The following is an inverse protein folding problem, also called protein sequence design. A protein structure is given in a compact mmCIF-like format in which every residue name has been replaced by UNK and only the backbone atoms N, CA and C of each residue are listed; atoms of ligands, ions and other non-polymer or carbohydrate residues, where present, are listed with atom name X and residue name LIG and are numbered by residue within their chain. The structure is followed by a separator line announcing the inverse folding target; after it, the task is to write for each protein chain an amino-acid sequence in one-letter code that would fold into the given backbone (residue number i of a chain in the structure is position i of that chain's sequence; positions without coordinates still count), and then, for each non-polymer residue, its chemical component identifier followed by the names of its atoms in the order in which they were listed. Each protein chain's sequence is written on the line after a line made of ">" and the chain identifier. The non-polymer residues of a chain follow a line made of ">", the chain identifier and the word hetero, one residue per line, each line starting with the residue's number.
data_IF_499481450285
#
_entry.id   IF_499481450285
#
_cell.length_a   1.000
_cell.length_b   1.000
_cell.length_c   1.000
_cell.angle_alpha   90.00
_cell.angle_beta   90.00
_cell.angle_gamma   90.00
#
_symmetry.space_group_name_H-M   'P 1'
#
loop_
_entity.id
_entity.type
_entity.pdbx_description
1 polymer ?
#
# COMPACT_ATOMS: atom_id res chain seq x y z
N UNK A 1 -5.21 13.41 -2.47
CA UNK A 1 -6.65 13.24 -2.18
C UNK A 1 -6.56 11.23 -2.16
N UNK A 2 -5.77 11.03 -0.95
CA UNK A 2 -5.28 10.07 -1.00
C UNK A 2 -6.43 9.44 0.50
N UNK A 3 -7.59 9.07 0.26
CA UNK A 3 -8.24 8.74 1.40
C UNK A 3 -8.23 7.33 2.34
N UNK A 4 -7.31 7.00 3.02
CA UNK A 4 -7.01 5.60 3.40
C UNK A 4 -8.08 4.96 4.46
N UNK A 5 -9.01 4.50 3.33
CA UNK A 5 -10.48 3.91 4.03
C UNK A 5 -10.74 2.90 3.60
N UNK A 6 -9.63 1.96 2.57
CA UNK A 6 -10.01 1.31 1.63
C UNK A 6 -10.42 -0.20 2.35
N UNK A 7 -10.70 -1.08 2.19
CA UNK A 7 -10.92 -2.72 2.41
C UNK A 7 -9.52 -3.27 4.13
N UNK A 8 -9.98 -3.96 4.79
CA UNK A 8 -8.76 -4.59 5.31
C UNK A 8 -8.90 -5.90 5.70
N UNK A 9 -7.69 -6.79 5.30
CA UNK A 9 -8.41 -8.79 5.23
C UNK A 9 -7.08 -9.01 6.14
N UNK A 10 -7.66 -9.50 6.49
CA UNK A 10 -6.97 -10.68 7.96
C UNK A 10 -6.63 -11.76 7.33
N UNK A 11 -5.58 -12.47 7.72
CA UNK A 11 -4.94 -13.58 7.38
C UNK A 11 -3.97 -14.26 8.30
N UNK A 12 -3.20 -15.40 8.48
CA UNK A 12 -2.00 -15.98 8.66
C UNK A 12 -1.23 -16.89 7.33
N UNK A 13 -0.49 -16.34 7.47
CA UNK A 13 0.80 -16.58 6.55
C UNK A 13 2.26 -16.78 6.83
N UNK A 14 2.84 -17.23 6.51
CA UNK A 14 4.45 -17.52 6.22
C UNK A 14 4.83 -15.92 5.92
N UNK A 15 5.84 -15.48 6.72
CA UNK A 15 6.17 -13.95 5.73
C UNK A 15 7.54 -14.64 5.13
N UNK A 16 8.49 -14.09 4.14
CA UNK A 16 9.92 -14.07 3.80
C UNK A 16 11.22 -15.19 4.51
N UNK A 17 10.54 -14.68 5.68
CA UNK A 17 11.91 -15.42 6.43
C UNK A 17 11.41 -16.99 7.17
N UNK A 18 9.69 -17.01 6.78
CA UNK A 18 9.53 -18.70 6.72
C UNK A 18 8.48 -18.42 8.17
N UNK A 19 8.05 -17.44 8.60
CA UNK A 19 7.90 -17.07 10.24
C UNK A 19 6.21 -17.01 10.24
N UNK A 20 5.37 -17.45 10.37
CA UNK A 20 3.71 -17.36 10.35
C UNK A 20 3.61 -16.54 11.46
N UNK A 21 3.07 -15.58 10.49
CA UNK A 21 2.37 -14.61 11.10
C UNK A 21 0.15 -13.89 11.12
N UNK A 22 0.22 -13.50 12.01
CA UNK A 22 -1.11 -12.89 12.09
C UNK A 22 -0.69 -10.94 11.29
N UNK A 23 -1.51 -11.35 10.04
CA UNK A 23 -1.63 -10.29 9.45
C UNK A 23 -3.14 -9.44 9.17
N UNK A 24 -2.63 -8.53 8.47
CA UNK A 24 -3.65 -7.73 8.10
C UNK A 24 -3.18 -6.82 6.69
N UNK A 25 -4.08 -7.10 5.63
CA UNK A 25 -3.32 -6.40 4.19
C UNK A 25 -4.53 -5.55 3.69
N UNK A 26 -3.92 -4.23 3.03
CA UNK A 26 -4.97 -2.96 2.84
C UNK A 26 -3.95 -2.58 1.79
N UNK A 27 -5.06 -2.33 0.74
CA UNK A 27 -4.53 -1.79 -1.02
C UNK A 27 -5.19 -0.37 -0.54
N UNK A 28 -4.11 0.53 -0.37
CA UNK A 28 -4.21 1.82 -0.22
C UNK A 28 -4.61 2.55 -1.66
N UNK A 29 -5.37 3.99 -1.52
CA UNK A 29 -5.84 4.81 -2.99
C UNK A 29 -4.16 5.54 -3.58
N UNK A 30 -3.33 5.33 -2.47
CA UNK A 30 -1.81 5.83 -2.73
C UNK A 30 -1.14 4.96 -4.05
N UNK A 31 -1.56 3.66 -3.82
CA UNK A 31 -1.12 2.70 -4.99
C UNK A 31 -0.04 1.46 -4.31
N UNK A 32 0.23 1.75 -3.29
CA UNK A 32 0.81 1.01 -2.40
C UNK A 32 -0.06 -0.02 -1.58
N UNK A 33 0.26 -1.46 -1.34
CA UNK A 33 -0.44 -2.55 -0.79
C UNK A 33 0.53 -3.08 0.44
N UNK A 34 -0.70 -2.74 2.04
CA UNK A 34 0.50 -2.72 3.20
C UNK A 34 0.27 -3.83 3.72
N UNK A 35 1.07 -4.57 4.05
CA UNK A 35 0.89 -5.91 4.77
C UNK A 35 1.96 -5.54 6.24
N UNK A 36 0.94 -5.63 7.47
CA UNK A 36 1.54 -5.60 8.89
C UNK A 36 0.82 -6.73 9.64
N UNK A 37 1.71 -6.91 10.80
CA UNK A 37 1.09 -7.73 12.10
C UNK A 37 0.06 -7.43 12.55
N UNK A 38 -0.93 -7.91 12.65
CA UNK A 38 -2.41 -7.05 13.64
C UNK A 38 -2.29 -7.33 14.70
N UNK A 39 -1.07 -8.14 15.82
CA UNK A 39 -0.95 -8.10 16.46
C UNK A 39 -0.71 -6.74 17.25
N UNK A 40 0.59 -6.29 16.76
CA UNK A 40 1.52 -5.02 17.37
C UNK A 40 1.70 -3.99 16.31
N UNK A 41 1.40 -3.69 14.77
CA UNK A 41 1.52 -3.01 14.03
C UNK A 41 2.95 -2.84 13.24
N UNK A 42 3.69 -3.96 13.42
CA UNK A 42 4.89 -3.97 12.89
C UNK A 42 4.70 -4.20 11.52
N UNK A 43 5.48 -3.33 10.52
CA UNK A 43 5.04 -3.28 9.27
C UNK A 43 6.22 -4.73 8.48
N UNK A 44 5.43 -5.48 7.46
CA UNK A 44 5.81 -6.68 7.23
C UNK A 44 6.32 -6.39 5.40
N UNK A 45 5.19 -5.58 4.92
CA UNK A 45 5.76 -5.20 3.53
C UNK A 45 5.08 -4.22 2.83
N UNK A 46 5.21 -3.08 1.88
CA UNK A 46 4.71 -2.09 1.44
C UNK A 46 5.53 -1.97 0.21
N UNK A 47 4.26 -3.18 -0.99
CA UNK A 47 4.40 -2.59 -2.12
C UNK A 47 3.73 -1.70 -2.93
N UNK A 48 3.95 -1.36 -4.47
CA UNK A 48 3.45 -0.94 -5.38
C UNK A 48 2.44 -2.01 -5.79
N UNK A 49 1.03 -1.61 -6.21
CA UNK A 49 0.17 -2.04 -6.55
C UNK A 49 0.31 -2.38 -7.96
N UNK A 50 1.25 -1.46 -8.86
CA UNK A 50 1.50 -1.53 -10.09
C UNK A 50 3.05 -1.04 -10.58
N UNK A 51 3.63 -0.87 -11.26
CA UNK A 51 4.46 -0.27 -11.42
C UNK A 51 4.94 1.23 -12.11
N UNK A 52 3.66 1.47 -12.56
CA UNK A 52 3.75 2.99 -12.64
C UNK A 52 3.58 3.90 -11.69
N UNK A 53 2.83 3.81 -10.78
CA UNK A 53 3.13 4.38 -9.26
C UNK A 53 4.35 5.20 -9.54
N UNK A 54 4.24 6.71 -9.57
CA UNK A 54 5.57 7.53 -9.67
C UNK A 54 5.89 8.50 -8.68
N UNK A 55 4.53 9.12 -7.50
CA UNK A 55 4.65 9.62 -6.62
C UNK A 55 5.50 9.44 -5.36
N UNK A 56 5.70 8.29 -5.01
CA UNK A 56 6.61 7.14 -4.25
C UNK A 56 7.89 6.94 -5.16
N UNK A 57 9.03 6.74 -4.26
CA UNK A 57 10.14 6.18 -5.22
C UNK A 57 9.71 4.71 -4.45
N UNK A 58 10.04 4.51 -3.24
CA UNK A 58 9.34 3.28 -2.32
C UNK A 58 9.18 3.76 -1.00
N UNK A 59 8.60 2.55 -0.40
CA UNK A 59 8.56 2.92 1.71
C UNK A 59 9.58 2.27 2.09
N UNK A 60 10.22 2.75 3.04
CA UNK A 60 11.38 2.72 3.61
C UNK A 60 10.93 1.72 4.83
N UNK A 61 11.02 0.23 5.09
CA UNK A 61 10.37 -0.39 5.73
C UNK A 61 11.14 -0.13 7.16
N UNK A 62 12.38 0.61 7.51
CA UNK A 62 12.69 0.41 8.58
C UNK A 62 11.75 2.13 9.49
N UNK A 63 11.71 2.25 8.54
CA UNK A 63 10.74 4.02 9.24
C UNK A 63 9.38 3.73 8.80
N UNK A 64 8.92 3.00 8.11
CA UNK A 64 7.43 2.84 7.73
C UNK A 64 6.87 4.33 7.27
N UNK A 65 7.74 4.57 6.21
CA UNK A 65 7.54 6.14 5.90
C UNK A 65 7.64 6.27 4.42
N UNK A 66 6.96 6.20 3.74
CA UNK A 66 6.95 6.40 2.16
C UNK A 66 8.08 7.70 1.81
N UNK A 67 8.84 7.21 0.34
CA UNK A 67 9.96 8.26 0.16
C UNK A 67 9.35 8.80 -1.02
N UNK A 68 8.71 9.77 -0.87
CA UNK A 68 8.22 10.96 -1.79
C UNK A 68 9.33 11.14 -3.20
N UNK A 69 8.42 11.14 -4.44
CA UNK A 69 9.19 11.84 -5.37
C UNK A 69 8.78 13.03 -5.42
N UNK A 70 9.96 14.09 -5.51
CA UNK A 70 9.36 15.57 -5.45
C UNK A 70 8.78 16.20 -6.62
N UNK A 71 8.96 15.59 -8.14
CA UNK A 71 8.44 16.06 -8.93
C UNK A 71 6.70 15.69 -9.48
N UNK A 72 6.47 14.68 -8.69
CA UNK A 72 4.64 14.51 -8.88
C UNK A 72 4.67 15.17 -7.53
N UNK A 73 5.08 15.95 -7.63
CA UNK A 73 4.12 17.01 -5.47
C UNK A 73 3.21 18.37 -5.91
N UNK A 74 2.34 18.75 -5.44
CA UNK A 74 1.34 19.28 -5.58
C UNK A 74 1.62 21.07 -5.01
N UNK A 75 1.48 22.22 -4.96
CA UNK A 75 2.24 23.24 -4.73
C UNK A 75 0.93 24.45 -5.12
N UNK A 76 0.86 25.76 -4.57
CA UNK A 76 0.06 26.48 -5.10
C UNK A 76 0.84 27.27 -6.07
N UNK A 77 0.74 28.22 -7.02
CA UNK A 77 0.96 28.45 -8.47
C UNK A 77 2.27 27.45 -9.39
N UNK A 78 1.57 26.12 -8.80
CA UNK A 78 2.59 24.88 -9.94
C UNK A 78 1.14 24.40 -10.37
N UNK A 79 1.04 23.56 -11.71
CA UNK A 79 0.00 22.54 -12.37
C UNK A 79 1.24 20.78 -11.69
N UNK A 80 1.11 20.24 -11.43
CA UNK A 80 1.09 18.93 -11.75
C UNK A 80 0.66 18.12 -12.16
N UNK A 81 1.33 17.35 -13.20
CA UNK A 81 1.07 16.85 -14.46
C UNK A 81 1.89 14.88 -14.39
N UNK A 82 0.90 14.39 -15.14
CA UNK A 82 1.64 13.09 -14.83
C UNK A 82 2.11 12.25 -13.42
N UNK A 83 0.71 12.60 -12.61
CA UNK A 83 0.74 12.08 -11.18
C UNK A 83 -0.09 10.66 -11.46
N UNK A 84 0.57 9.83 -11.02
CA UNK A 84 -0.13 8.27 -10.80
C UNK A 84 -0.08 7.69 -9.46
N UNK A 85 -0.82 7.49 -8.78
CA UNK A 85 -2.22 7.20 -8.67
C UNK A 85 -3.09 8.67 -8.76
N UNK A 86 -4.05 8.93 -9.51
CA UNK A 86 -5.36 10.24 -9.55
C UNK A 86 -5.54 10.10 -8.32
N UNK A 87 -6.10 11.20 -7.70
CA UNK A 87 -7.26 11.42 -6.50
C UNK A 87 -8.21 10.02 -6.75
N UNK A 88 -8.66 9.60 -7.89
CA UNK A 88 -9.42 8.70 -7.85
C UNK A 88 -8.81 6.91 -7.02
N UNK A 89 -7.21 7.28 -6.90
CA UNK A 89 -6.37 6.04 -6.04
C UNK A 89 -6.31 4.85 -7.25
N UNK A 90 -5.53 4.06 -7.39
CA UNK A 90 -5.35 2.80 -8.13
C UNK A 90 -5.94 1.99 -7.24
N UNK A 91 -6.79 2.15 -5.83
CA UNK A 91 -7.87 1.07 -5.40
C UNK A 91 -8.40 2.09 -4.65
N UNK A 92 -10.08 1.89 -4.66
CA UNK A 92 -10.98 2.67 -3.72
C UNK A 92 -11.57 1.88 -3.28
N UNK A 93 -13.22 2.00 -2.69
CA UNK A 93 -14.32 1.43 -1.76
C UNK A 93 -14.24 0.06 -2.12
N UNK A 94 -13.72 -0.34 -3.12
CA UNK A 94 -14.13 -2.21 -2.92
C UNK A 94 -13.94 -2.64 -2.36
N UNK A 95 -14.63 -3.95 -1.80
CA UNK A 95 -14.23 -5.23 -0.98
C UNK A 95 -13.72 -6.52 -2.08
N UNK A 96 -12.37 -6.52 -1.54
CA UNK A 96 -11.72 -7.32 -2.55
C UNK A 96 -11.79 -9.02 -1.40
N UNK A 97 -11.42 -9.37 -1.75
CA UNK A 97 -11.35 -10.97 -1.30
C UNK A 97 -10.07 -11.68 -1.10
N UNK A 98 -9.94 -13.01 -0.49
CA UNK A 98 -8.76 -13.95 -0.03
C UNK A 98 -9.13 -15.84 -0.12
N UNK A 99 -8.18 -15.84 -1.15
CA UNK A 99 -8.11 -17.71 -1.18
C UNK A 99 -6.97 -17.99 0.18
N UNK A 100 -7.51 -18.39 1.54
CA UNK A 100 -6.89 -19.02 2.30
C UNK A 100 -5.84 -20.73 2.05
N UNK A 101 -6.37 -21.26 1.05
CA UNK A 101 -5.86 -22.25 0.44
C UNK A 101 -4.71 -21.95 -0.76
N UNK A 102 -5.27 -21.20 -1.72
CA UNK A 102 -4.09 -20.66 -2.75
C UNK A 102 -3.23 -19.07 -2.27
N UNK A 103 -3.45 -19.33 -1.12
CA UNK A 103 -2.62 -17.83 0.11
C UNK A 103 -2.64 -16.40 -1.03
N UNK A 104 -3.91 -16.39 -1.78
CA UNK A 104 -3.57 -15.18 -2.58
C UNK A 104 -5.17 -14.06 -2.30
N UNK A 105 -4.51 -12.87 -2.51
CA UNK A 105 -5.68 -11.77 -2.89
C UNK A 105 -5.96 -11.77 -4.07
#
# INVERSE_FOLDING_TARGET
>A
DYAGVNVMMLSEQKDKAGKLRKLVTHPDRNGIVYTLDRTNGDLVSADKIDDTVNVWTHVDLKTGIPVRNPEYGTRMDHKGTDICPSAMGYHDQAHDSYDPERQLF
#
